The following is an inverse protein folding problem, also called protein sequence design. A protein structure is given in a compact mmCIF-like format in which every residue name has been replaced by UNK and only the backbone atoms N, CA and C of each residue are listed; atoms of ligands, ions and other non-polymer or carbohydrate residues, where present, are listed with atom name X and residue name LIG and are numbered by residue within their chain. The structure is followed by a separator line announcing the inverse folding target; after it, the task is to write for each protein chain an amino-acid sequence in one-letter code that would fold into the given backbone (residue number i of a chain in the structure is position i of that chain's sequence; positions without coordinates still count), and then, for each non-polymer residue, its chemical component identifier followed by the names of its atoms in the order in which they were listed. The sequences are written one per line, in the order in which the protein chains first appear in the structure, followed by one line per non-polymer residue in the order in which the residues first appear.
data_IF_895799570585
#
_entry.id   IF_895799570585
#
_cell.length_a   1.000
_cell.length_b   1.000
_cell.length_c   1.000
_cell.angle_alpha   90.00
_cell.angle_beta   90.00
_cell.angle_gamma   90.00
#
_symmetry.space_group_name_H-M   'P 1'
#
loop_
_entity.id
_entity.type
_entity.pdbx_description
1 polymer ?
#
# COMPACT_ATOMS: atom_id res chain seq x y z
N UNK A 1 3.90 -18.87 9.47
CA UNK A 1 2.86 -18.04 9.23
C UNK A 1 3.87 -16.87 8.25
N UNK A 2 3.42 -16.29 7.92
CA UNK A 2 3.75 -14.82 6.29
C UNK A 2 3.79 -13.87 7.38
N UNK A 3 5.08 -13.39 6.76
CA UNK A 3 5.48 -12.12 7.05
C UNK A 3 5.20 -10.67 6.93
N UNK A 4 4.49 -11.06 5.78
CA UNK A 4 3.55 -9.90 4.76
C UNK A 4 2.21 -9.45 5.52
N UNK A 5 2.17 -8.20 5.75
CA UNK A 5 0.75 -7.97 6.09
C UNK A 5 0.56 -6.86 4.52
N UNK A 6 -1.11 -6.80 4.83
CA UNK A 6 -1.80 -6.11 3.97
C UNK A 6 -2.71 -5.52 4.53
N UNK A 7 -3.00 -3.85 4.22
CA UNK A 7 -3.51 -3.08 4.54
C UNK A 7 -4.63 -2.64 4.14
N UNK A 8 -5.69 -2.43 3.83
CA UNK A 8 -6.48 -0.95 3.33
C UNK A 8 -6.53 0.13 3.81
N UNK A 9 -6.45 0.69 3.27
CA UNK A 9 -6.07 2.76 3.60
C UNK A 9 -7.51 3.16 3.48
N UNK A 10 -8.07 3.88 4.87
CA UNK A 10 -9.78 4.58 4.59
C UNK A 10 -9.09 5.65 5.42
N UNK A 11 -10.22 6.92 5.48
CA UNK A 11 -9.94 7.93 5.47
C UNK A 11 -9.21 8.56 7.13
N UNK A 12 -10.31 7.44 7.76
CA UNK A 12 -10.41 7.40 9.36
C UNK A 12 -8.99 6.53 9.96
N UNK A 13 -8.24 5.31 9.32
CA UNK A 13 -7.63 4.95 9.08
C UNK A 13 -7.03 3.98 8.27
N UNK A 14 -6.32 2.50 9.13
CA UNK A 14 -5.86 1.51 8.33
C UNK A 14 -6.77 -0.10 8.94
N UNK A 15 -7.03 -0.49 7.95
CA UNK A 15 -7.97 -2.03 7.80
C UNK A 15 -7.04 -3.14 7.75
N UNK A 16 -6.88 -4.07 8.33
CA UNK A 16 -5.54 -4.95 8.04
C UNK A 16 -6.73 -6.17 6.96
N UNK A 17 -6.14 -6.71 6.27
CA UNK A 17 -6.79 -7.41 5.32
C UNK A 17 -6.24 -9.34 5.34
N UNK A 18 -6.77 -10.15 5.06
CA UNK A 18 -6.34 -11.21 5.03
C UNK A 18 -4.81 -11.69 3.99
N UNK A 19 -4.15 -12.07 4.74
CA UNK A 19 -2.63 -12.92 3.49
C UNK A 19 -2.97 -14.31 3.61
N UNK A 20 -2.69 -14.64 2.14
CA UNK A 20 -2.69 -16.01 1.82
C UNK A 20 -1.76 -16.55 3.13
N UNK A 21 -1.69 -18.04 3.46
CA UNK A 21 -1.00 -18.35 4.61
C UNK A 21 0.73 -18.40 4.08
N UNK A 22 0.74 -19.16 2.90
CA UNK A 22 1.85 -19.66 2.07
C UNK A 22 2.64 -18.31 1.24
N UNK A 23 1.89 -17.28 1.24
CA UNK A 23 2.35 -15.97 0.48
C UNK A 23 3.48 -15.80 0.79
N UNK A 24 4.46 -15.57 -0.05
CA UNK A 24 5.94 -15.38 0.00
C UNK A 24 6.45 -14.22 -0.75
N UNK A 25 5.27 -13.39 -1.60
CA UNK A 25 5.97 -12.15 -2.13
C UNK A 25 4.41 -11.51 -2.36
N UNK A 26 4.76 -10.20 -2.96
CA UNK A 26 3.89 -9.48 -2.52
C UNK A 26 2.80 -9.52 -3.61
N UNK A 27 3.25 -10.47 -5.22
CA UNK A 27 2.37 -10.33 -6.14
C UNK A 27 1.31 -11.17 -5.41
N UNK A 28 1.45 -11.88 -4.67
CA UNK A 28 0.73 -13.17 -4.28
C UNK A 28 -0.58 -12.61 -3.40
N UNK A 29 -0.48 -11.66 -2.91
CA UNK A 29 -1.61 -10.51 -2.34
C UNK A 29 -2.45 -9.84 -3.15
N UNK A 30 -2.45 -9.99 -4.25
CA UNK A 30 -3.38 -9.06 -5.04
C UNK A 30 -3.81 -10.22 -6.19
N UNK A 31 -4.07 -11.41 -6.24
CA UNK A 31 -3.87 -12.47 -7.04
C UNK A 31 -5.84 -12.04 -6.48
N UNK A 32 -6.54 -12.08 -8.07
CA UNK A 32 -8.10 -11.62 -8.58
C UNK A 32 -8.26 -10.32 -8.00
N UNK A 33 -7.66 -9.27 -7.55
CA UNK A 33 -7.29 -7.76 -8.04
C UNK A 33 -7.09 -7.20 -8.77
N UNK A 34 -8.09 -6.38 -9.65
CA UNK A 34 -7.86 -5.41 -10.58
C UNK A 34 -6.81 -4.74 -10.85
N UNK A 35 -5.71 -5.23 -10.94
CA UNK A 35 -3.83 -4.42 -10.72
C UNK A 35 -4.48 -2.54 -11.15
N UNK A 36 -3.90 -2.01 -9.89
CA UNK A 36 -3.71 -0.77 -10.36
C UNK A 36 -2.22 0.10 -10.96
N UNK A 37 -1.95 1.40 -10.14
CA UNK A 37 -0.47 1.70 -9.86
C UNK A 37 0.28 1.50 -8.70
N UNK A 38 0.84 1.10 -9.23
CA UNK A 38 2.02 0.67 -7.72
C UNK A 38 3.49 1.47 -7.51
N UNK A 39 3.99 1.32 -6.59
CA UNK A 39 5.22 1.81 -5.90
C UNK A 39 5.70 1.28 -4.91
N UNK A 40 6.72 0.42 -5.04
CA UNK A 40 7.08 0.16 -4.18
C UNK A 40 8.68 0.86 -3.52
N UNK A 41 8.93 1.26 -1.96
CA UNK A 41 10.12 1.49 -1.60
C UNK A 41 10.32 1.29 -0.22
N UNK A 42 11.55 1.82 0.64
CA UNK A 42 11.88 1.37 1.81
C UNK A 42 12.06 2.21 2.91
N UNK A 43 11.61 1.66 4.25
CA UNK A 43 11.95 2.08 5.56
C UNK A 43 13.13 2.12 6.12
N UNK A 44 13.47 3.19 6.67
CA UNK A 44 14.45 2.96 7.82
C UNK A 44 14.23 3.20 9.26
N UNK A 45 14.60 2.95 10.67
CA UNK A 45 14.14 3.44 11.89
C UNK A 45 12.28 2.94 11.57
N UNK A 46 11.51 2.36 11.58
CA UNK A 46 10.45 1.97 11.26
C UNK A 46 9.89 2.77 10.54
N UNK A 47 9.49 4.05 10.17
CA UNK A 47 8.91 4.70 9.38
C UNK A 47 9.14 6.00 8.61
N UNK A 48 10.70 5.84 8.29
CA UNK A 48 11.45 6.92 7.82
C UNK A 48 11.32 6.44 6.50
N UNK A 49 10.92 6.78 5.58
CA UNK A 49 10.55 6.20 4.15
C UNK A 49 11.94 7.12 3.31
N UNK A 50 12.30 6.66 2.58
CA UNK A 50 13.51 6.92 1.57
C UNK A 50 12.80 7.51 0.10
N UNK A 51 13.35 8.35 0.20
CA UNK A 51 12.27 9.21 -1.36
C UNK A 51 10.83 9.17 -1.37
N UNK A 52 9.76 9.16 -0.47
CA UNK A 52 8.67 9.29 -0.03
C UNK A 52 8.01 10.31 -1.47
N UNK A 53 8.00 11.18 -0.99
CA UNK A 53 7.56 12.79 -2.09
C UNK A 53 8.03 11.98 -3.33
N UNK A 54 9.10 11.48 -3.97
CA UNK A 54 9.75 11.06 -5.85
C UNK A 54 8.64 9.89 -6.08
N UNK A 55 8.39 8.51 -5.04
CA UNK A 55 7.77 7.78 -4.97
C UNK A 55 6.10 7.87 -5.29
N UNK A 56 5.57 9.22 -4.48
CA UNK A 56 3.96 9.47 -4.96
C UNK A 56 4.06 9.92 -6.10
N UNK A 57 5.05 11.03 -6.35
CA UNK A 57 5.09 12.00 -7.64
C UNK A 57 5.01 11.46 -8.78
N UNK A 58 5.48 9.98 -8.74
CA UNK A 58 5.83 9.10 -10.07
C UNK A 58 4.49 8.43 -9.89
N UNK A 59 3.65 8.08 -8.58
CA UNK A 59 2.46 7.24 -8.70
C UNK A 59 0.92 8.16 -9.15
N UNK A 60 1.26 9.58 -8.92
CA UNK A 60 0.25 10.39 -9.66
C UNK A 60 0.64 11.01 -11.03
N UNK A 61 1.87 10.81 -11.60
CA UNK A 61 1.94 10.36 -12.89
C UNK A 61 1.81 10.04 -13.52
N UNK A 62 1.57 8.10 -13.04
CA UNK A 62 1.90 7.37 -13.82
C UNK A 62 -0.09 6.85 -13.93
N UNK A 63 -0.91 7.39 -12.97
CA UNK A 63 -2.23 7.45 -12.70
C UNK A 63 -2.42 8.12 -13.63
N UNK A 64 -2.01 9.74 -13.96
CA UNK A 64 -2.28 10.41 -14.81
C UNK A 64 -2.34 10.21 -16.42
N UNK A 65 -0.93 9.01 -16.72
CA UNK A 65 -0.83 8.30 -18.04
C UNK A 65 -1.63 7.21 -18.42
N UNK A 66 -2.62 7.00 -17.29
CA UNK A 66 -3.58 6.09 -17.80
C UNK A 66 -4.84 6.63 -18.08
N UNK A 67 -4.80 7.95 -17.75
CA UNK A 67 -5.87 8.69 -18.23
C UNK A 67 -6.86 8.60 -17.05
N UNK A 68 -6.63 8.31 -15.46
CA UNK A 68 -7.36 8.19 -14.56
C UNK A 68 -8.20 9.52 -13.93
N UNK A 69 -9.36 9.64 -13.73
CA UNK A 69 -9.96 10.88 -12.97
C UNK A 69 -9.79 10.64 -11.56
N UNK A 70 -9.46 10.08 -10.74
CA UNK A 70 -9.07 9.47 -9.55
C UNK A 70 -7.97 10.09 -9.10
N UNK A 71 -8.33 11.21 -8.23
CA UNK A 71 -7.28 12.55 -7.98
C UNK A 71 -6.90 11.85 -6.27
N UNK A 72 -5.48 10.70 -6.26
CA UNK A 72 -4.89 10.65 -5.00
C UNK A 72 -4.97 11.46 -4.00
N UNK A 73 -5.87 11.25 -2.74
CA UNK A 73 -5.27 11.74 -1.23
C UNK A 73 -4.34 11.82 -0.56
N UNK A 74 -3.03 12.22 -1.83
CA UNK A 74 -1.66 12.27 -0.43
C UNK A 74 -1.74 12.16 0.87
N UNK A 75 -2.39 13.05 2.03
CA UNK A 75 -2.54 12.55 2.88
C UNK A 75 -3.35 11.70 4.01
N UNK A 76 -4.18 11.19 3.25
CA UNK A 76 -4.70 9.74 3.55
C UNK A 76 -3.58 9.09 2.92
N UNK A 77 -2.83 8.85 1.98
CA UNK A 77 -1.81 7.61 1.74
C UNK A 77 -0.69 8.00 2.90
N UNK A 78 -0.51 9.10 3.14
CA UNK A 78 0.73 9.61 4.24
C UNK A 78 0.72 9.12 5.78
N UNK A 79 -0.79 9.45 6.31
CA UNK A 79 -1.37 8.83 7.58
C UNK A 79 -1.54 7.45 7.29
N UNK A 80 -1.91 6.51 6.17
CA UNK A 80 -1.95 5.30 6.53
C UNK A 80 -0.81 4.18 6.29
N UNK A 81 0.86 4.79 5.45
CA UNK A 81 1.86 4.46 5.50
C UNK A 81 2.12 4.72 6.78
N UNK A 82 2.24 5.86 7.53
CA UNK A 82 2.98 5.88 8.88
C UNK A 82 2.14 4.63 9.72
N UNK A 83 0.94 4.91 9.70
CA UNK A 83 0.08 3.69 10.80
C UNK A 83 0.65 2.57 9.98
N UNK A 84 0.74 2.03 9.02
CA UNK A 84 0.85 0.61 8.52
C UNK A 84 2.25 0.01 8.94
N UNK A 85 3.38 0.66 9.25
CA UNK A 85 4.44 0.80 9.65
C UNK A 85 4.54 0.84 10.61
N UNK A 86 3.90 1.48 11.81
CA UNK A 86 3.75 1.89 12.69
C UNK A 86 3.41 0.06 13.77
N UNK A 87 2.13 0.05 13.08
CA UNK A 87 1.34 -1.29 13.40
C UNK A 87 2.62 -2.58 12.81
N UNK A 88 3.42 -2.65 12.03
CA UNK A 88 4.45 -3.41 11.77
C UNK A 88 5.39 -3.77 12.60
N UNK A 89 5.97 -2.60 13.36
CA UNK A 89 6.90 -3.02 13.89
C UNK A 89 8.31 -3.09 13.79
N UNK A 90 8.10 -3.45 13.00
CA UNK A 90 9.94 -3.83 12.11
C UNK A 90 11.00 -2.35 12.19
N UNK A 91 12.27 -2.14 12.29
CA UNK A 91 13.09 -1.37 12.22
C UNK A 91 13.15 -0.96 10.70
N UNK A 92 13.39 -1.64 9.69
CA UNK A 92 13.09 -1.86 8.13
C UNK A 92 12.20 -2.58 7.70
N UNK A 93 11.38 -2.07 6.76
CA UNK A 93 10.43 -2.85 5.88
C UNK A 93 11.02 -2.12 4.42
N UNK A 94 10.67 -3.25 3.53
CA UNK A 94 10.13 -2.93 2.42
C UNK A 94 8.47 -2.92 1.99
N UNK A 95 8.54 -1.98 1.55
CA UNK A 95 6.80 -1.33 1.52
C UNK A 95 6.18 -0.92 0.02
N UNK A 96 4.86 -1.62 -0.22
CA UNK A 96 4.31 -1.36 -1.42
C UNK A 96 2.92 -0.60 -1.29
N UNK A 97 2.71 0.63 -1.69
CA UNK A 97 1.30 0.69 -2.02
C UNK A 97 0.73 0.81 -3.25
N UNK A 98 -0.50 0.44 -3.40
CA UNK A 98 -1.24 0.38 -4.72
C UNK A 98 -2.47 1.22 -4.70
N UNK A 99 -2.62 1.83 -5.51
CA UNK A 99 -3.63 2.52 -5.98
C UNK A 99 -4.67 1.47 -7.50
N UNK A 100 -5.52 1.06 -7.00
CA UNK A 100 -6.77 0.68 -8.20
C UNK A 100 -7.23 1.09 -8.38
N UNK A 101 -8.15 0.92 -9.98
CA UNK A 101 -8.16 1.30 -10.56
C UNK A 101 -9.97 1.56 -10.78
N UNK A 102 -10.41 0.47 -9.66
CA UNK A 102 -11.75 0.70 -8.87
C UNK A 102 -11.87 0.25 -6.85
N UNK A 103 -12.91 0.94 -6.74
CA UNK A 103 -12.52 0.68 -5.29
C UNK A 103 -12.83 -0.83 -5.24
N UNK A 104 -12.29 -1.42 -3.69
CA UNK A 104 -12.50 -2.77 -3.52
C UNK A 104 -13.63 -2.90 -2.49
N UNK A 105 -14.49 -2.75 -3.37
CA UNK A 105 -15.94 -3.13 -3.02
C UNK A 105 -16.58 -5.03 -2.52
N UNK A 106 -15.28 -5.53 -2.82
CA UNK A 106 -15.55 -7.11 -1.83
C UNK A 106 -15.02 -7.15 -0.57
N UNK A 107 -14.52 -6.29 -0.11
CA UNK A 107 -14.06 -5.64 1.41
C UNK A 107 -14.95 -4.53 1.94
N UNK A 108 -16.08 -3.95 1.42
CA UNK A 108 -17.24 -3.25 1.81
C UNK A 108 -16.63 -1.75 2.08
N UNK A 109 -16.00 -1.00 1.04
CA UNK A 109 -15.41 -0.28 1.21
C UNK A 109 -14.94 0.60 0.01
N UNK A 110 -14.77 1.82 0.00
CA UNK A 110 -14.99 3.07 -0.94
C UNK A 110 -13.54 3.33 -1.52
N UNK A 111 -12.33 2.56 -0.53
CA UNK A 111 -10.74 2.70 -0.93
C UNK A 111 -10.54 2.24 -1.73
N UNK A 112 -9.34 3.03 -2.55
CA UNK A 112 -8.58 2.32 -3.93
C UNK A 112 -7.26 2.02 -3.54
N UNK A 113 -6.85 2.34 -1.79
CA UNK A 113 -5.50 2.57 -1.46
C UNK A 113 -5.29 1.06 -0.71
N UNK A 114 -4.20 0.19 -1.14
CA UNK A 114 -3.44 -0.64 -0.65
C UNK A 114 -2.15 -0.41 -0.05
N UNK A 115 -1.46 -1.02 1.06
CA UNK A 115 -0.67 -1.50 1.56
C UNK A 115 0.20 -2.27 1.82
N UNK A 116 1.27 -2.99 1.44
CA UNK A 116 1.46 -4.03 1.79
C UNK A 116 2.90 -3.97 2.56
N UNK A 117 3.38 -4.96 3.16
CA UNK A 117 4.63 -4.86 4.07
C UNK A 117 5.37 -5.99 4.21
N UNK A 118 6.62 -6.07 3.65
CA UNK A 118 7.25 -7.49 4.98
C UNK A 118 8.76 -6.87 5.28
N UNK A 119 9.29 -8.00 5.98
CA UNK A 119 10.56 -7.23 6.08
C UNK A 119 11.59 -6.78 5.10
N UNK A 120 12.75 -6.04 5.50
CA UNK A 120 13.51 -6.00 3.94
C UNK A 120 14.51 -7.12 4.24
N UNK A 121 14.95 -7.67 5.66
CA UNK A 121 16.18 -9.02 5.92
C UNK A 121 15.55 -9.82 5.02
#
# INVERSE_FOLDING_TARGET
MSELQLFLVEPDGIRPLPVPPDATGFHELYEGLELGVYSALRTYEQNKFLGLDDHIKRTVQSMALLGWDYQLDETVLRCGLHAACAAFGQPQARVRFDILAQPLHQFNSTSRILIALKPFA
#
